data_IF_091840223115
#
_entry.id   IF_091840223115
#
_cell.length_a   1.000
_cell.length_b   1.000
_cell.length_c   1.000
_cell.angle_alpha   90.00
_cell.angle_beta   90.00
_cell.angle_gamma   90.00
#
_symmetry.space_group_name_H-M   'P 1'
#
loop_
_entity.id
_entity.type
_entity.pdbx_description
1 polymer ?
#
# COMPACT_ATOMS: atom_id res chain seq x y z
N UNK A 1 -9.82 -17.95 -32.88
CA UNK A 1 -9.31 -17.13 -31.86
C UNK A 1 -9.82 -17.15 -30.88
N UNK A 2 -9.89 -17.71 -29.52
CA UNK A 2 -10.81 -17.13 -28.72
C UNK A 2 -10.34 -16.58 -28.04
N UNK A 3 -11.44 -15.13 -28.36
CA UNK A 3 -11.10 -13.02 -27.74
C UNK A 3 -11.10 -13.24 -26.75
N UNK A 4 -9.95 -12.63 -26.18
CA UNK A 4 -9.93 -12.10 -24.71
C UNK A 4 -10.96 -11.48 -24.27
N UNK A 5 -11.58 -11.84 -23.31
CA UNK A 5 -13.07 -11.16 -22.80
C UNK A 5 -12.69 -9.94 -22.05
N UNK A 6 -13.28 -8.51 -22.08
CA UNK A 6 -13.12 -7.60 -21.65
C UNK A 6 -13.73 -7.78 -20.03
N UNK A 7 -12.90 -7.84 -19.22
CA UNK A 7 -13.56 -7.76 -18.15
C UNK A 7 -13.94 -6.81 -17.43
N UNK A 8 -15.11 -6.29 -17.14
CA UNK A 8 -15.99 -5.00 -16.18
C UNK A 8 -15.23 -5.12 -14.83
N UNK A 9 -14.78 -3.74 -14.73
CA UNK A 9 -15.48 -2.67 -13.47
C UNK A 9 -15.27 -3.15 -12.07
N UNK A 10 -15.67 -4.58 -12.10
CA UNK A 10 -14.96 -4.96 -10.27
C UNK A 10 -13.95 -5.61 -10.09
N UNK A 11 -12.76 -5.33 -9.30
CA UNK A 11 -11.90 -5.96 -8.88
C UNK A 11 -11.90 -6.58 -7.56
N UNK A 12 -13.31 -6.61 -6.69
CA UNK A 12 -13.83 -7.46 -6.07
C UNK A 12 -14.72 -8.14 -5.73
N UNK A 13 -14.84 -9.26 -5.15
CA UNK A 13 -16.56 -9.93 -4.96
C UNK A 13 -17.83 -8.93 -4.92
N UNK A 14 -18.88 -9.09 -5.38
CA UNK A 14 -19.58 -7.72 -5.13
C UNK A 14 -20.12 -7.94 -3.75
N UNK A 15 -20.23 -9.12 -3.05
CA UNK A 15 -20.45 -9.75 -1.57
C UNK A 15 -19.11 -8.32 -0.06
N UNK A 16 -18.19 -8.19 -1.13
CA UNK A 16 -16.85 -7.12 -0.29
C UNK A 16 -17.43 -5.47 -1.10
N UNK A 17 -18.12 -4.91 0.47
CA UNK A 17 -18.37 -3.92 -0.31
C UNK A 17 -17.41 -2.66 0.46
N UNK A 18 -16.30 -2.97 1.10
CA UNK A 18 -15.51 -1.99 1.58
C UNK A 18 -14.04 -2.70 1.97
N UNK A 19 -13.34 -2.33 2.19
CA UNK A 19 -11.65 -3.09 2.85
C UNK A 19 -10.80 -1.89 3.26
N UNK A 20 -11.11 -1.35 4.56
CA UNK A 20 -10.22 -0.77 5.16
C UNK A 20 -9.17 -1.15 6.20
N UNK A 21 -8.23 -0.35 5.44
CA UNK A 21 -6.93 -0.25 6.03
C UNK A 21 -6.06 0.65 6.62
N UNK A 22 -5.59 0.64 8.11
CA UNK A 22 -5.16 1.51 8.77
C UNK A 22 -3.69 1.57 8.90
N UNK A 23 -3.38 2.42 7.98
CA UNK A 23 -1.60 2.92 7.93
C UNK A 23 -1.49 3.32 9.32
N UNK A 24 -0.57 3.07 10.06
CA UNK A 24 0.43 3.73 10.97
C UNK A 24 1.42 4.88 10.36
N UNK A 25 2.50 4.67 11.22
CA UNK A 25 3.65 5.97 10.61
C UNK A 25 4.62 5.21 9.33
N UNK A 26 4.12 5.28 7.95
CA UNK A 26 4.89 5.54 6.71
C UNK A 26 6.41 5.71 6.71
N UNK A 27 7.23 5.22 6.00
CA UNK A 27 8.82 5.58 6.39
C UNK A 27 8.92 4.99 4.90
N UNK A 28 10.36 5.89 4.38
CA UNK A 28 10.72 5.63 3.23
C UNK A 28 12.34 5.68 3.52
N UNK A 29 13.10 4.42 2.72
CA UNK A 29 14.45 4.15 3.01
C UNK A 29 15.49 4.86 2.12
N UNK A 30 16.42 5.45 2.72
CA UNK A 30 17.34 5.73 1.81
C UNK A 30 18.55 4.72 1.97
N UNK A 31 19.19 4.56 -0.07
CA UNK A 31 19.98 3.71 -0.15
C UNK A 31 21.85 3.81 0.36
N UNK A 32 22.00 2.69 0.65
CA UNK A 32 23.53 2.67 1.22
C UNK A 32 22.91 2.44 2.87
N UNK A 33 22.30 3.14 3.34
CA UNK A 33 22.14 2.46 4.91
C UNK A 33 22.00 1.27 5.14
N UNK A 34 22.14 0.29 5.94
CA UNK A 34 21.80 -1.06 6.33
C UNK A 34 19.91 -0.98 6.34
N UNK A 35 19.45 -1.95 6.07
CA UNK A 35 18.05 -2.25 6.69
C UNK A 35 17.55 -2.60 7.30
N UNK A 36 18.56 -2.26 8.71
CA UNK A 36 17.67 -2.85 10.16
C UNK A 36 16.71 -1.33 10.23
N UNK A 37 16.13 -2.13 11.75
CA UNK A 37 14.58 -1.01 11.91
C UNK A 37 14.84 0.10 12.14
N UNK A 38 16.43 0.97 12.30
CA UNK A 38 16.48 2.45 12.63
C UNK A 38 17.48 3.17 12.13
N UNK A 39 18.05 2.47 11.09
CA UNK A 39 19.00 3.73 10.10
C UNK A 39 18.57 3.37 8.72
N UNK A 40 18.67 4.98 8.27
CA UNK A 40 17.88 5.30 6.82
C UNK A 40 16.64 5.23 6.16
N UNK A 41 15.85 5.15 7.68
CA UNK A 41 14.48 5.25 7.35
C UNK A 41 14.06 6.87 8.08
N UNK A 42 13.14 7.69 6.79
CA UNK A 42 12.54 8.39 6.89
C UNK A 42 11.40 8.86 7.25
N UNK A 43 10.13 9.17 8.15
CA UNK A 43 8.99 9.38 7.92
C UNK A 43 8.56 10.23 7.00
N UNK A 44 7.36 9.73 6.02
CA UNK A 44 6.87 10.02 5.06
C UNK A 44 5.29 10.71 5.20
N UNK A 45 4.26 9.92 6.47
CA UNK A 45 3.50 10.00 6.86
C UNK A 45 3.46 10.14 8.22
N UNK A 46 3.22 10.90 9.23
CA UNK A 46 4.03 10.93 10.74
C UNK A 46 2.45 10.73 11.32
N UNK A 47 0.85 10.45 10.96
CA UNK A 47 0.00 10.08 11.51
C UNK A 47 -1.10 8.93 11.18
N UNK A 48 -1.36 7.74 11.67
CA UNK A 48 -2.76 7.10 10.76
C UNK A 48 -3.13 7.17 10.39
N UNK A 49 -3.48 6.31 9.31
CA UNK A 49 -4.71 7.09 8.11
C UNK A 49 -5.09 5.72 8.23
N UNK A 50 -7.11 5.91 7.57
CA UNK A 50 -7.31 4.92 7.56
C UNK A 50 -7.72 5.45 5.76
N UNK A 51 -7.98 4.28 4.81
CA UNK A 51 -8.10 4.04 3.82
C UNK A 51 -9.03 3.18 3.24
N UNK A 52 -10.14 3.37 2.59
CA UNK A 52 -11.11 2.45 1.80
C UNK A 52 -10.14 1.91 0.42
N UNK A 53 -9.59 0.84 0.55
CA UNK A 53 -8.94 0.34 -0.75
C UNK A 53 -9.86 0.41 -2.13
N UNK A 54 -11.69 0.15 -2.10
CA UNK A 54 -12.57 0.39 -2.95
C UNK A 54 -12.42 1.46 -3.26
N UNK A 55 -12.81 2.81 -2.61
CA UNK A 55 -12.90 4.00 -3.01
C UNK A 55 -11.42 4.33 -3.73
N UNK A 56 -10.47 3.78 -3.42
CA UNK A 56 -9.23 4.78 -4.34
C UNK A 56 -8.63 3.36 -5.82
N UNK A 57 -9.76 2.50 -6.32
CA UNK A 57 -9.82 2.12 -6.98
C UNK A 57 -9.84 3.38 -8.34
N UNK A 58 -10.58 4.04 -8.27
CA UNK A 58 -10.97 5.32 -9.37
C UNK A 58 -10.39 6.52 -8.95
N UNK A 59 -9.84 6.58 -7.52
CA UNK A 59 -9.96 8.08 -7.34
C UNK A 59 -8.22 7.82 -6.89
N UNK A 60 -7.35 7.94 -6.76
CA UNK A 60 -5.97 7.88 -5.98
C UNK A 60 -6.02 9.01 -4.75
N UNK A 61 -5.39 8.48 -3.67
CA UNK A 61 -5.37 9.18 -2.24
C UNK A 61 -3.88 9.43 -1.45
N UNK A 62 -3.84 10.74 -1.76
CA UNK A 62 -2.78 11.46 -0.95
C UNK A 62 -2.53 10.94 0.46
N UNK A 63 -1.72 9.88 0.56
CA UNK A 63 -1.27 9.52 1.52
C UNK A 63 -0.13 10.13 2.50
N UNK A 64 0.70 10.89 2.25
CA UNK A 64 1.70 11.64 2.97
C UNK A 64 2.52 12.69 1.87
N UNK A 65 3.51 13.31 2.43
CA UNK A 65 4.68 14.10 1.56
C UNK A 65 5.56 14.14 3.06
N UNK A 66 6.89 14.53 2.41
CA UNK A 66 7.94 14.74 3.08
C UNK A 66 9.41 15.69 2.72
N UNK A 67 10.09 16.07 3.30
CA UNK A 67 11.16 16.68 2.69
C UNK A 67 12.25 16.03 3.01
N UNK A 68 12.68 15.54 1.82
CA UNK A 68 14.28 14.14 1.76
C UNK A 68 15.38 15.35 1.69
N UNK A 69 16.65 13.96 2.39
CA UNK A 69 17.82 15.19 2.54
C UNK A 69 17.92 14.36 0.78
N UNK A 70 18.95 14.78 0.03
CA UNK A 70 19.80 14.45 -0.99
C UNK A 70 20.36 13.25 -0.68
N UNK A 71 19.71 12.06 -1.85
CA UNK A 71 20.63 10.95 -2.08
C UNK A 71 19.47 10.22 -2.84
N UNK A 72 19.67 8.62 -2.74
CA UNK A 72 18.84 7.65 -3.38
C UNK A 72 17.68 7.13 -2.21
N UNK A 73 16.56 7.33 -3.24
CA UNK A 73 15.45 6.54 -1.58
C UNK A 73 15.18 4.93 -2.71
N UNK A 74 14.41 3.47 -2.57
CA UNK A 74 14.51 2.58 -2.79
C UNK A 74 13.48 1.59 -2.20
N UNK A 75 13.04 2.16 -1.17
CA UNK A 75 12.07 0.85 -0.72
C UNK A 75 11.27 1.87 0.72
N UNK A 76 9.87 1.69 0.24
CA UNK A 76 8.71 1.61 1.11
C UNK A 76 8.93 1.16 2.89
N UNK A 77 8.56 1.94 3.35
CA UNK A 77 8.03 0.27 5.26
C UNK A 77 6.23 1.61 5.41
N UNK A 78 5.41 0.41 5.22
CA UNK A 78 4.03 0.91 5.13
C UNK A 78 2.95 -0.38 6.01
N UNK A 79 3.04 0.18 7.47
CA UNK A 79 3.27 -1.04 8.36
C UNK A 79 1.11 -0.68 8.76
N UNK A 80 0.57 -1.62 8.48
CA UNK A 80 -0.63 -1.43 8.83
C UNK A 80 -1.10 -2.19 9.98
N UNK A 81 -2.18 -1.09 11.05
CA UNK A 81 -2.51 -1.38 12.14
C UNK A 81 -3.62 -2.34 12.38
N UNK A 82 -4.23 -1.73 11.40
CA UNK A 82 -5.41 -2.56 11.30
C UNK A 82 -5.74 -2.76 9.42
N UNK A 83 -7.14 -3.83 9.79
CA UNK A 83 -7.41 -4.60 8.60
C UNK A 83 -9.07 -4.67 8.33
N UNK A 84 -9.90 -4.41 8.13
CA UNK A 84 -11.30 -4.51 8.06
C UNK A 84 -11.89 -4.54 6.57
N UNK A 85 -12.23 -5.67 6.78
CA UNK A 85 -13.55 -6.09 5.17
C UNK A 85 -15.08 -5.81 6.05
N UNK A 86 -16.10 -4.96 5.30
CA UNK A 86 -17.15 -5.01 5.19
C UNK A 86 -17.73 -6.16 3.96
N UNK A 87 -18.73 -7.06 4.53
CA UNK A 87 -19.47 -7.34 3.42
C UNK A 87 -21.09 -7.26 4.12
N UNK A 88 -21.61 -7.37 2.48
CA UNK A 88 -22.96 -7.66 2.25
C UNK A 88 -23.72 -7.42 3.69
N UNK A 89 -23.62 -9.26 3.46
CA UNK A 89 -24.68 -10.03 4.40
C UNK A 89 -23.85 -10.50 5.77
N UNK A 90 -22.87 -10.24 6.04
CA UNK A 90 -22.31 -10.38 7.72
C UNK A 90 -21.70 -9.22 8.21
N UNK A 91 -21.53 -7.81 7.31
CA UNK A 91 -21.25 -6.83 8.67
C UNK A 91 -19.55 -7.21 8.41
N UNK A 92 -18.84 -6.48 9.60
CA UNK A 92 -17.61 -5.94 9.57
C UNK A 92 -16.65 -7.31 9.75
N UNK A 93 -15.50 -7.60 9.50
CA UNK A 93 -14.69 -8.56 9.77
C UNK A 93 -13.19 -8.02 9.57
N UNK A 94 -12.79 -8.34 10.74
CA UNK A 94 -11.29 -7.53 10.97
C UNK A 94 -10.09 -8.96 10.81
N UNK A 95 -9.28 -8.54 9.73
CA UNK A 95 -8.22 -9.67 9.45
C UNK A 95 -6.80 -9.16 9.76
N UNK A 96 -6.05 -9.95 10.03
CA UNK A 96 -4.62 -9.39 10.86
C UNK A 96 -3.58 -9.27 8.95
N UNK A 97 -2.85 -8.45 9.54
CA UNK A 97 -1.87 -8.53 8.02
C UNK A 97 -0.23 -8.67 8.59
N UNK A 98 0.05 -9.57 8.41
CA UNK A 98 1.92 -9.52 9.17
C UNK A 98 2.44 -8.54 9.51
N UNK A 99 3.12 -7.91 10.23
CA UNK A 99 4.02 -6.96 10.31
C UNK A 99 4.99 -6.64 8.89
N UNK A 100 5.63 -7.46 9.04
CA UNK A 100 6.81 -7.23 7.98
C UNK A 100 6.29 -7.36 6.26
N UNK A 101 5.09 -8.07 6.07
CA UNK A 101 4.45 -7.65 4.86
C UNK A 101 4.69 -6.38 4.08
N UNK A 102 4.76 -5.71 4.42
CA UNK A 102 4.56 -4.50 3.68
C UNK A 102 5.99 -3.20 3.71
N UNK A 103 7.03 -4.07 3.48
CA UNK A 103 8.22 -4.00 2.68
C UNK A 103 8.17 -3.42 1.05
N UNK A 104 8.15 -2.46 0.61
CA UNK A 104 7.92 -2.64 -1.04
C UNK A 104 8.91 -1.86 -1.61
N UNK A 105 10.03 -2.45 -2.41
CA UNK A 105 10.61 -1.92 -3.10
C UNK A 105 10.26 -1.04 -4.22
N UNK A 106 10.56 0.22 -4.65
CA UNK A 106 10.58 0.74 -5.32
C UNK A 106 10.82 0.57 -6.51
N UNK A 107 10.26 0.44 -7.74
CA UNK A 107 10.37 -0.28 -8.99
C UNK A 107 10.93 0.59 -9.80
N UNK A 108 12.42 0.30 -10.32
CA UNK A 108 13.66 0.45 -11.00
C UNK A 108 14.94 0.95 -10.16
N UNK A 109 14.64 0.23 -8.99
CA UNK A 109 15.62 0.91 -7.58
C UNK A 109 15.74 1.87 -7.42
N UNK A 110 14.58 3.17 -6.91
CA UNK A 110 14.19 3.72 -6.43
C UNK A 110 14.54 5.49 -7.29
N UNK A 111 14.48 6.33 -6.54
CA UNK A 111 15.18 7.49 -7.27
C UNK A 111 15.64 8.66 -6.51
N UNK A 112 16.52 9.41 -7.00
CA UNK A 112 17.27 10.39 -6.79
C UNK A 112 16.81 11.54 -5.99
N UNK A 113 16.89 11.71 -4.94
CA UNK A 113 16.14 12.97 -4.24
C UNK A 113 17.38 14.31 -4.13
N UNK A 114 17.38 15.15 -4.82
CA UNK A 114 17.83 16.56 -5.20
C UNK A 114 17.06 18.09 -4.81
N UNK A 115 17.33 18.97 -4.33
CA UNK A 115 17.23 20.02 -4.04
C UNK A 115 16.26 20.91 -5.02
N UNK A 116 14.78 21.10 -4.68
CA UNK A 116 14.02 21.73 -5.46
C UNK A 116 13.24 20.87 -6.35
N UNK A 117 13.72 19.25 -6.09
CA UNK A 117 12.59 18.07 -6.87
C UNK A 117 11.71 17.71 -6.38
N UNK A 118 10.40 17.40 -6.94
CA UNK A 118 9.19 16.71 -6.38
C UNK A 118 8.91 15.69 -7.08
N UNK A 119 9.23 14.08 -6.11
CA UNK A 119 8.78 12.98 -6.73
C UNK A 119 7.31 12.43 -6.19
N UNK A 120 6.55 12.06 -7.18
CA UNK A 120 5.18 11.77 -7.16
C UNK A 120 5.81 9.97 -6.90
N UNK A 121 5.26 9.26 -5.98
CA UNK A 121 5.48 8.14 -5.51
C UNK A 121 3.84 7.28 -5.66
N UNK A 122 3.51 6.42 -6.28
CA UNK A 122 2.92 5.50 -6.76
C UNK A 122 2.75 4.38 -5.54
N UNK A 123 1.80 3.91 -4.31
CA UNK A 123 1.84 2.69 -4.17
C UNK A 123 0.43 2.09 -4.21
N UNK A 124 0.50 0.94 -5.05
CA UNK A 124 -0.73 0.13 -5.32
C UNK A 124 -0.32 -0.92 -4.81
N UNK A 125 -1.52 -1.54 -3.39
CA UNK A 125 -1.96 -2.78 -2.83
C UNK A 125 -3.38 -3.17 -3.73
N UNK A 126 -3.41 -4.28 -3.64
CA UNK A 126 -4.15 -5.67 -3.78
C UNK A 126 -4.46 -7.01 -2.57
N UNK A 127 -5.83 -7.09 -2.47
CA UNK A 127 -5.54 -8.68 -1.84
C UNK A 127 -6.57 -9.14 -3.11
N UNK A 128 -6.29 -11.15 -2.32
CA UNK A 128 -6.91 -12.05 -3.35
C UNK A 128 -8.47 -11.90 -2.54
N UNK A 129 -9.48 -12.01 -3.45
CA UNK A 129 -11.15 -12.47 -3.31
C UNK A 129 -11.28 -14.07 -2.15
N UNK A 130 -10.25 -14.87 -3.17
CA UNK A 130 -10.65 -15.93 -2.43
C UNK A 130 -10.06 -16.02 -0.63
N UNK A 131 -8.59 -15.26 -0.76
CA UNK A 131 -8.75 -14.92 0.87
C UNK A 131 -9.45 -14.26 1.59
N UNK A 132 -10.06 -13.20 0.92
CA UNK A 132 -11.06 -12.52 2.11
C UNK A 132 -12.47 -13.28 1.85
N UNK A 133 -13.14 -14.35 1.13
CA UNK A 133 -13.98 -15.10 1.26
C UNK A 133 -13.73 -16.22 2.47
N UNK A 134 -12.60 -16.53 2.50
CA UNK A 134 -12.20 -17.59 3.18
C UNK A 134 -12.27 -17.67 4.61
N UNK A 135 -12.21 -16.25 4.99
CA UNK A 135 -12.46 -15.25 6.16
C UNK A 135 -11.82 -16.28 7.41
N UNK A 136 -10.19 -16.98 7.10
CA UNK A 136 -9.08 -17.48 7.83
C UNK A 136 -8.65 -16.60 9.16
N UNK A 137 -9.21 -15.32 9.03
CA UNK A 137 -8.26 -13.93 10.05
C UNK A 137 -7.39 -13.41 9.54
N UNK A 138 -6.54 -13.71 8.69
CA UNK A 138 -5.42 -13.39 7.91
C UNK A 138 -5.51 -12.57 5.80
N UNK A 139 -4.96 -11.67 6.13
CA UNK A 139 -5.05 -11.09 4.85
C UNK A 139 -3.07 -11.01 4.59
N UNK A 140 -2.77 -11.25 3.30
CA UNK A 140 -1.59 -11.14 2.22
C UNK A 140 -2.05 -10.42 0.99
N UNK A 141 -1.70 -8.97 1.47
CA UNK A 141 -1.49 -7.88 0.74
C UNK A 141 -0.42 -7.72 -0.60
N UNK A 142 -0.22 -7.59 -1.76
CA UNK A 142 0.09 -7.83 -3.05
C UNK A 142 0.62 -5.82 -3.03
N UNK A 143 1.62 -5.85 -3.24
CA UNK A 143 2.27 -4.58 -3.25
C UNK A 143 2.86 -4.04 -4.30
N UNK A 144 2.90 -2.85 -5.07
CA UNK A 144 3.95 -2.30 -5.64
C UNK A 144 4.34 -0.96 -5.64
N UNK A 145 4.98 -0.39 -5.96
CA UNK A 145 5.76 1.26 -5.32
C UNK A 145 6.39 1.59 -6.63
N UNK A 146 6.08 2.40 -7.06
CA UNK A 146 6.88 3.47 -8.97
C UNK A 146 6.91 5.10 -8.38
N UNK A 147 7.49 5.41 -9.00
CA UNK A 147 7.80 6.70 -9.70
C UNK A 147 6.17 7.13 -10.44
N UNK A 148 5.57 8.44 -10.32
CA UNK A 148 4.36 8.55 -11.35
C UNK A 148 5.08 10.28 -11.68
N UNK A 149 5.17 10.30 -13.35
CA UNK A 149 5.72 11.36 -13.72
C UNK A 149 4.29 12.55 -14.27
#
# INVERSE_FOLDING_TARGET
PPQARPGSGQQYDPSILHIYLTFATMEIHQAGFGNSSNNGWYVIAGSQKTVDMISVLTTAKTLGSARLATGTYDQLRVPVSAAVVTFSNIGNVTFSIPSDSLKVSITGGGFQSSPGTTVNLRLTLSFNNNEILAMNGRLTPHATARIVT
#
